data_IF_686267593691
#
_entry.id   IF_686267593691
#
_cell.length_a   1.000
_cell.length_b   1.000
_cell.length_c   1.000
_cell.angle_alpha   90.00
_cell.angle_beta   90.00
_cell.angle_gamma   90.00
#
_symmetry.space_group_name_H-M   'P 1'
#
loop_
_entity.id
_entity.type
_entity.pdbx_description
1 polymer ?
#
# COMPACT_ATOMS: atom_id res chain seq x y z
N UNK A 1 -5.26 -21.34 -59.70
CA UNK A 1 -4.05 -20.75 -58.91
C UNK A 1 -4.08 -20.00 -57.47
N UNK A 2 -4.06 -20.50 -56.52
CA UNK A 2 -3.99 -20.03 -55.30
C UNK A 2 -2.85 -18.94 -54.89
N UNK A 3 -4.39 -18.13 -54.65
CA UNK A 3 -3.80 -16.35 -54.44
C UNK A 3 -2.27 -16.13 -53.47
N UNK A 4 -1.91 -15.15 -53.71
CA UNK A 4 -0.42 -15.16 -52.98
C UNK A 4 -0.71 -14.58 -51.68
N UNK A 5 -0.25 -14.95 -50.61
CA UNK A 5 -0.57 -15.08 -49.19
C UNK A 5 -0.43 -12.89 -48.72
N UNK A 6 0.06 -12.21 -49.32
CA UNK A 6 -0.03 -11.00 -48.85
C UNK A 6 -0.95 -10.18 -49.57
N UNK A 7 -1.99 -11.07 -50.50
CA UNK A 7 -3.34 -10.22 -51.10
C UNK A 7 -4.22 -11.30 -50.21
N UNK A 8 -4.31 -11.77 -49.67
CA UNK A 8 -5.31 -12.71 -49.12
C UNK A 8 -4.87 -12.21 -47.42
N UNK A 9 -4.15 -11.62 -47.32
CA UNK A 9 -3.72 -10.77 -45.49
C UNK A 9 -3.89 -8.92 -45.90
N UNK A 10 -4.13 -8.75 -46.38
CA UNK A 10 -4.19 -6.97 -47.19
C UNK A 10 -3.21 -6.61 -46.69
N UNK A 11 -1.72 -7.19 -46.56
CA UNK A 11 -0.59 -6.62 -46.39
C UNK A 11 0.13 -5.83 -47.45
N UNK A 12 0.43 -5.09 -47.10
CA UNK A 12 1.80 -4.23 -47.95
C UNK A 12 2.96 -4.89 -47.98
N UNK A 13 3.72 -5.61 -49.15
CA UNK A 13 4.50 -6.32 -49.05
C UNK A 13 6.16 -5.02 -49.24
N UNK A 14 5.36 -3.45 -49.22
CA UNK A 14 6.80 -2.33 -49.47
C UNK A 14 7.31 -2.16 -48.00
N UNK A 15 6.25 -2.30 -46.76
CA UNK A 15 6.76 -1.69 -45.56
C UNK A 15 6.20 -3.22 -44.53
N UNK A 16 6.19 -4.03 -44.96
CA UNK A 16 6.48 -4.89 -44.17
C UNK A 16 7.67 -5.37 -43.57
N UNK A 17 8.75 -5.22 -44.11
CA UNK A 17 9.78 -5.48 -43.40
C UNK A 17 10.03 -4.59 -42.29
N UNK A 18 9.77 -3.51 -42.19
CA UNK A 18 9.95 -2.13 -41.01
C UNK A 18 8.81 -2.29 -39.70
N UNK A 19 7.83 -2.86 -40.41
CA UNK A 19 7.23 -3.41 -39.44
C UNK A 19 6.74 -4.66 -38.61
N UNK A 20 7.98 -5.59 -39.19
CA UNK A 20 8.75 -6.62 -38.31
C UNK A 20 9.86 -6.01 -37.73
N UNK A 21 10.65 -5.62 -37.98
CA UNK A 21 12.19 -5.33 -37.83
C UNK A 21 12.40 -4.20 -36.53
N UNK A 22 11.76 -2.89 -36.96
CA UNK A 22 11.74 -2.09 -35.87
C UNK A 22 11.18 -2.28 -34.65
N UNK A 23 10.21 -2.75 -34.34
CA UNK A 23 9.86 -3.55 -32.90
C UNK A 23 10.87 -3.97 -32.02
N UNK A 24 11.40 -5.56 -33.07
CA UNK A 24 12.56 -6.19 -32.50
C UNK A 24 13.25 -4.97 -32.23
N UNK A 25 14.16 -4.52 -33.05
CA UNK A 25 15.35 -2.99 -33.01
C UNK A 25 14.89 -2.73 -32.10
N UNK A 26 13.64 -2.08 -31.89
CA UNK A 26 13.76 -1.01 -30.67
C UNK A 26 13.59 -1.86 -29.23
N UNK A 27 13.50 -2.88 -29.16
CA UNK A 27 13.34 -3.83 -27.99
C UNK A 27 14.78 -4.46 -27.69
N UNK A 28 15.37 -4.68 -28.73
CA UNK A 28 16.75 -4.73 -28.79
C UNK A 28 17.97 -3.66 -28.16
N UNK A 29 17.53 -2.07 -28.67
CA UNK A 29 18.34 -1.06 -28.09
C UNK A 29 17.20 -0.69 -26.62
N UNK A 30 16.19 -0.84 -26.53
CA UNK A 30 15.82 -0.85 -24.79
C UNK A 30 16.27 -1.76 -23.90
N UNK A 31 17.00 -3.09 -24.35
CA UNK A 31 17.73 -3.87 -23.39
C UNK A 31 19.03 -3.21 -23.15
N UNK A 32 19.87 -3.18 -24.32
CA UNK A 32 21.45 -2.67 -23.86
C UNK A 32 20.90 -1.28 -23.57
N UNK A 33 20.29 -0.38 -23.31
CA UNK A 33 20.15 0.65 -22.57
C UNK A 33 19.76 0.21 -21.04
N UNK A 34 19.18 -0.93 -20.47
CA UNK A 34 18.55 -1.19 -19.65
C UNK A 34 19.86 -2.08 -18.94
N UNK A 35 20.66 -2.42 -19.57
CA UNK A 35 21.85 -3.49 -19.27
C UNK A 35 23.32 -2.55 -18.66
N UNK A 36 23.36 -1.47 -19.30
CA UNK A 36 24.18 -0.46 -19.13
C UNK A 36 23.96 0.29 -17.92
N UNK A 37 22.56 0.72 -17.94
CA UNK A 37 22.29 1.68 -16.62
C UNK A 37 22.57 0.78 -15.49
N UNK A 38 22.35 -0.94 -15.47
CA UNK A 38 22.67 -1.38 -14.27
C UNK A 38 23.52 -1.71 -13.92
N UNK A 39 24.87 -1.87 -15.00
CA UNK A 39 26.00 -1.74 -15.28
C UNK A 39 26.51 -0.52 -14.27
N UNK A 40 26.18 0.86 -14.94
CA UNK A 40 26.71 1.86 -14.15
C UNK A 40 25.80 1.79 -12.42
N UNK A 41 25.26 1.27 -12.35
CA UNK A 41 24.39 1.46 -11.40
C UNK A 41 24.84 0.73 -10.13
N UNK A 42 25.78 -0.77 -10.18
CA UNK A 42 26.38 -1.38 -9.54
C UNK A 42 27.52 -0.66 -9.49
N UNK A 43 28.57 0.16 -10.40
CA UNK A 43 29.59 0.60 -10.30
C UNK A 43 29.79 1.90 -9.57
N UNK A 44 28.52 2.47 -9.64
CA UNK A 44 27.80 3.08 -8.89
C UNK A 44 27.88 3.41 -7.04
N UNK A 45 27.81 1.66 -7.68
CA UNK A 45 27.61 1.92 -5.88
C UNK A 45 28.16 1.78 -4.69
N UNK A 46 28.39 3.01 -3.73
CA UNK A 46 29.81 3.57 -2.79
C UNK A 46 30.46 4.13 -2.59
N UNK A 47 30.13 4.82 -4.34
CA UNK A 47 30.60 6.04 -4.76
C UNK A 47 30.94 7.15 -4.07
N UNK A 48 31.69 8.36 -3.23
CA UNK A 48 31.37 9.01 -2.45
C UNK A 48 30.82 10.48 -3.37
N UNK A 49 29.27 10.61 -3.53
CA UNK A 49 28.62 12.28 -4.08
C UNK A 49 27.25 11.22 -4.43
N UNK A 50 26.73 10.23 -4.01
CA UNK A 50 25.29 9.46 -4.12
C UNK A 50 24.55 10.76 -3.13
N UNK A 51 24.20 11.59 -3.93
CA UNK A 51 23.19 12.39 -3.16
C UNK A 51 22.25 11.80 -1.24
N UNK A 52 23.22 12.27 -0.46
CA UNK A 52 22.60 11.80 0.68
C UNK A 52 21.65 13.18 0.78
N UNK A 53 21.48 13.91 0.59
CA UNK A 53 20.61 15.05 0.53
C UNK A 53 19.40 14.65 0.27
N UNK A 54 19.10 13.37 -0.51
CA UNK A 54 17.37 12.96 -0.90
C UNK A 54 17.06 12.26 0.28
N UNK A 55 18.03 11.39 0.71
CA UNK A 55 17.68 10.60 2.26
C UNK A 55 17.01 11.66 2.93
N UNK A 56 18.11 12.79 3.64
CA UNK A 56 17.98 13.30 4.70
C UNK A 56 16.32 14.23 4.31
N UNK A 57 16.19 14.77 3.02
CA UNK A 57 15.16 15.79 2.53
C UNK A 57 13.98 14.42 1.80
N UNK A 58 13.90 13.21 1.98
CA UNK A 58 13.05 12.40 1.86
C UNK A 58 11.97 12.10 3.71
N UNK A 59 13.41 11.91 4.57
CA UNK A 59 12.99 11.78 5.80
C UNK A 59 12.78 12.88 6.62
N UNK A 60 13.22 14.67 6.33
CA UNK A 60 12.43 15.91 6.67
C UNK A 60 10.78 15.99 6.16
N UNK A 61 10.82 15.29 5.08
CA UNK A 61 9.17 15.67 4.63
C UNK A 61 8.38 14.48 4.92
N UNK A 62 9.28 13.52 5.58
CA UNK A 62 8.33 12.53 5.87
C UNK A 62 8.16 13.13 7.51
N UNK A 63 9.20 13.35 8.61
CA UNK A 63 9.67 14.23 9.83
C UNK A 63 8.24 15.45 9.46
N UNK A 64 8.58 16.28 8.90
CA UNK A 64 7.35 17.54 8.93
C UNK A 64 5.58 17.49 8.73
N UNK A 65 5.65 16.18 7.99
CA UNK A 65 4.21 15.98 7.72
C UNK A 65 3.33 15.54 9.19
N UNK A 66 4.00 15.30 10.42
CA UNK A 66 3.10 14.72 11.80
C UNK A 66 2.41 13.74 11.44
N UNK A 67 2.42 12.59 10.40
CA UNK A 67 1.19 11.53 10.36
C UNK A 67 2.47 9.98 10.74
N UNK A 68 3.30 10.36 11.05
CA UNK A 68 4.69 9.13 12.23
C UNK A 68 3.64 8.51 13.33
N UNK A 69 4.23 9.67 14.15
CA UNK A 69 2.89 9.76 15.60
C UNK A 69 1.66 8.68 15.51
N UNK A 70 1.23 9.27 14.36
CA UNK A 70 -0.53 8.96 14.33
C UNK A 70 -0.26 7.24 13.68
N UNK A 71 0.88 7.27 12.69
CA UNK A 71 0.89 5.80 12.12
C UNK A 71 1.52 4.61 12.77
N UNK A 72 2.60 5.16 13.78
CA UNK A 72 3.05 4.31 14.84
C UNK A 72 2.06 4.31 15.79
N UNK A 73 1.39 5.03 16.46
CA UNK A 73 0.02 4.57 17.10
C UNK A 73 -1.08 3.73 16.74
N UNK A 74 -1.27 4.05 16.02
CA UNK A 74 -2.25 2.95 14.49
C UNK A 74 -1.75 1.66 14.62
N UNK A 75 -0.45 1.51 14.36
CA UNK A 75 0.16 -0.19 14.56
C UNK A 75 0.82 -0.39 15.81
N UNK A 76 1.07 0.48 16.84
CA UNK A 76 0.97 0.11 18.47
C UNK A 76 -0.77 -0.12 18.68
N UNK A 77 -2.11 0.32 18.86
CA UNK A 77 -3.40 -0.52 18.98
C UNK A 77 -3.34 -1.46 18.43
N UNK A 78 -3.40 -1.52 17.01
CA UNK A 78 -3.39 -2.68 16.09
C UNK A 78 -2.78 -3.98 16.68
N UNK A 79 -1.44 -3.82 17.75
CA UNK A 79 -0.56 -4.90 17.96
C UNK A 79 -1.27 -5.52 19.86
N UNK A 80 -2.08 -4.36 20.08
CA UNK A 80 -2.77 -4.04 21.40
C UNK A 80 -4.04 -4.85 20.71
N UNK A 81 -4.66 -4.67 19.66
CA UNK A 81 -5.85 -5.03 19.80
C UNK A 81 -6.74 -5.81 20.42
N UNK A 82 -6.14 -7.26 19.99
CA UNK A 82 -6.23 -8.74 20.45
C UNK A 82 -6.34 -8.62 22.32
N UNK A 83 -5.39 -7.74 22.82
CA UNK A 83 -5.88 -7.98 24.34
C UNK A 83 -6.68 -6.77 24.93
N UNK A 84 -7.46 -5.59 23.79
CA UNK A 84 -8.34 -4.86 24.75
C UNK A 84 -9.68 -5.88 24.10
N UNK A 85 -10.15 -6.44 23.12
CA UNK A 85 -11.11 -6.65 22.33
C UNK A 85 -11.69 -8.18 22.81
N UNK A 86 -10.33 -9.01 22.96
CA UNK A 86 -10.05 -10.30 22.74
C UNK A 86 -9.69 -10.98 21.41
N UNK A 87 -8.80 -12.08 21.33
CA UNK A 87 -8.76 -12.56 20.51
C UNK A 87 -9.30 -12.83 19.29
N UNK A 88 -10.65 -13.80 19.90
CA UNK A 88 -11.28 -14.06 18.67
C UNK A 88 -12.01 -12.97 18.26
N UNK A 89 -12.23 -11.61 18.63
CA UNK A 89 -13.10 -10.57 18.16
C UNK A 89 -12.36 -9.82 17.30
N UNK A 90 -10.75 -10.01 17.60
CA UNK A 90 -9.66 -9.17 16.50
C UNK A 90 -9.42 -9.88 15.23
N UNK A 91 -9.71 -11.14 14.93
CA UNK A 91 -9.45 -11.86 13.63
C UNK A 91 -10.81 -11.31 12.69
N UNK A 92 -11.69 -10.22 13.05
CA UNK A 92 -12.78 -9.66 12.51
C UNK A 92 -12.67 -8.35 12.06
N UNK A 93 -11.58 -7.45 12.82
CA UNK A 93 -11.48 -6.07 12.75
C UNK A 93 -10.26 -5.45 13.29
N UNK A 94 -10.04 -4.58 12.77
CA UNK A 94 -8.11 -3.54 12.75
C UNK A 94 -8.59 -2.74 13.02
N UNK A 95 -7.86 -1.70 14.08
CA UNK A 95 -7.54 0.02 13.74
C UNK A 95 -7.40 0.30 12.38
N UNK A 96 -8.17 1.23 11.72
CA UNK A 96 -8.11 1.98 10.41
C UNK A 96 -7.46 3.34 10.68
N UNK A 97 -7.56 3.59 11.42
CA UNK A 97 -6.97 5.56 11.75
C UNK A 97 -7.45 6.00 12.84
N UNK A 98 -6.70 7.04 13.39
CA UNK A 98 -6.69 8.07 14.24
C UNK A 98 -7.01 9.39 14.18
N UNK A 99 -8.58 10.02 14.70
CA UNK A 99 -8.81 11.25 14.32
C UNK A 99 -8.46 12.13 15.00
N UNK A 100 -7.09 12.66 16.15
CA UNK A 100 -7.93 13.18 16.89
C UNK A 100 -8.50 12.67 18.21
N UNK A 101 -9.47 12.31 18.28
CA UNK A 101 -10.24 12.01 19.29
C UNK A 101 -11.12 10.84 18.86
N UNK A 102 -10.95 10.29 17.93
CA UNK A 102 -12.08 9.22 17.17
C UNK A 102 -11.46 8.18 16.73
N UNK A 103 -11.06 6.99 17.22
CA UNK A 103 -10.42 5.72 16.69
C UNK A 103 -11.29 4.87 16.04
N UNK A 104 -11.27 4.83 14.49
CA UNK A 104 -11.81 4.25 14.06
C UNK A 104 -11.29 3.00 13.88
N UNK A 105 -12.44 1.85 13.54
CA UNK A 105 -12.29 0.58 13.26
C UNK A 105 -13.12 0.18 12.09
N UNK A 106 -12.20 -0.91 11.51
CA UNK A 106 -12.99 -1.30 10.20
C UNK A 106 -13.28 -2.74 10.46
N UNK A 107 -14.24 -3.46 10.03
CA UNK A 107 -14.85 -4.92 10.16
C UNK A 107 -14.77 -5.56 8.82
N UNK A 108 -13.71 -6.49 8.35
CA UNK A 108 -13.57 -7.05 7.30
C UNK A 108 -14.78 -7.19 6.40
N UNK A 109 -15.69 -7.75 6.75
CA UNK A 109 -17.65 -7.75 6.19
C UNK A 109 -18.73 -7.16 7.21
N UNK A 110 -19.99 -7.52 6.52
CA UNK A 110 -21.06 -7.15 6.93
C UNK A 110 -21.37 -7.86 8.36
N UNK A 111 -21.15 -9.22 8.76
CA UNK A 111 -21.25 -10.13 9.85
C UNK A 111 -20.52 -9.26 10.78
N UNK A 112 -18.86 -9.45 10.49
CA UNK A 112 -18.36 -9.15 11.22
C UNK A 112 -18.54 -7.15 11.48
N UNK A 113 -18.93 -6.56 10.92
CA UNK A 113 -19.54 -5.00 11.86
C UNK A 113 -20.44 -5.38 12.46
N UNK A 114 -21.87 -6.19 12.25
CA UNK A 114 -22.66 -6.51 12.96
C UNK A 114 -22.19 -6.82 14.25
N UNK A 115 -21.52 -7.98 14.83
CA UNK A 115 -21.28 -8.40 15.77
C UNK A 115 -19.89 -7.42 16.85
N UNK A 116 -18.73 -6.34 15.84
CA UNK A 116 -17.85 -6.01 16.11
C UNK A 116 -18.76 -4.25 17.11
N UNK A 117 -19.96 -3.93 16.09
CA UNK A 117 -20.80 -3.32 16.29
C UNK A 117 -21.29 -3.52 17.83
N UNK A 118 -21.70 -4.66 18.00
CA UNK A 118 -22.54 -4.96 19.24
C UNK A 118 -21.63 -4.77 20.62
N UNK A 119 -20.07 -5.51 20.11
CA UNK A 119 -19.27 -5.42 21.04
C UNK A 119 -19.18 -3.83 21.50
N UNK A 120 -19.01 -3.51 20.62
CA UNK A 120 -18.35 -1.71 20.91
C UNK A 120 -19.69 -1.01 21.64
N UNK A 121 -20.79 -1.04 21.25
CA UNK A 121 -21.77 -0.33 21.91
C UNK A 121 -21.90 -1.00 23.42
N UNK A 122 -21.83 -2.57 23.32
CA UNK A 122 -22.28 -2.91 24.81
C UNK A 122 -20.97 -2.68 25.60
N UNK A 123 -19.85 -2.60 25.25
CA UNK A 123 -18.08 -2.59 25.97
C UNK A 123 -17.24 -1.07 25.90
N UNK A 124 -17.83 0.03 25.37
CA UNK A 124 -17.33 0.98 24.71
C UNK A 124 -16.31 1.51 25.76
N UNK A 125 -17.27 1.79 27.26
CA UNK A 125 -16.25 2.55 28.06
C UNK A 125 -14.87 1.11 28.85
N UNK A 126 -15.41 0.06 28.76
CA UNK A 126 -14.35 -1.13 29.26
C UNK A 126 -13.19 -0.69 28.17
N UNK A 127 -13.59 -0.41 26.73
CA UNK A 127 -12.59 -0.43 25.68
C UNK A 127 -11.88 0.83 25.95
N UNK A 128 -12.54 1.68 25.96
CA UNK A 128 -11.91 3.24 26.22
C UNK A 128 -10.89 3.34 27.41
N UNK A 129 -11.59 2.70 28.78
CA UNK A 129 -10.45 2.21 29.29
C UNK A 129 -9.19 1.63 29.41
N UNK A 130 -9.54 0.21 28.78
CA UNK A 130 -7.87 -0.15 28.66
C UNK A 130 -7.29 0.30 27.35
N UNK A 131 -7.56 1.73 26.62
CA UNK A 131 -6.79 1.84 26.17
C UNK A 131 -6.18 2.98 26.52
N UNK A 132 -6.58 4.15 27.73
CA UNK A 132 -5.89 5.09 28.30
C UNK A 132 -4.65 4.33 29.05
N UNK A 133 -5.63 2.88 30.27
CA UNK A 133 -4.58 2.43 30.72
C UNK A 133 -2.83 2.20 30.09
N UNK A 134 -3.10 1.92 28.35
CA UNK A 134 -1.66 1.13 27.57
C UNK A 134 -1.40 2.71 27.47
N UNK A 135 -1.68 3.86 27.66
CA UNK A 135 -0.61 5.03 27.67
C UNK A 135 -0.88 5.81 25.94
N UNK A 136 -1.66 5.59 25.31
CA UNK A 136 -2.33 5.85 24.58
C UNK A 136 -4.05 7.45 24.19
N UNK A 137 -3.43 8.53 24.43
CA UNK A 137 -3.99 9.30 25.10
C UNK A 137 -5.02 9.77 24.69
N UNK A 138 -6.02 10.80 24.53
CA UNK A 138 -7.67 11.05 24.95
C UNK A 138 -8.45 10.63 22.92
N UNK A 139 -8.25 9.28 23.48
CA UNK A 139 -9.40 8.98 22.21
C UNK A 139 -10.49 8.69 23.02
N UNK A 140 -12.01 9.77 22.86
CA UNK A 140 -13.52 9.57 23.61
C UNK A 140 -14.29 8.86 22.63
N UNK A 141 -14.19 8.89 21.46
CA UNK A 141 -14.85 8.20 20.32
C UNK A 141 -14.27 7.28 19.67
N UNK A 142 -14.97 6.15 19.24
CA UNK A 142 -14.96 4.86 18.71
C UNK A 142 -15.88 4.66 17.30
N UNK A 143 -15.72 5.23 16.19
CA UNK A 143 -16.17 4.86 14.78
C UNK A 143 -16.02 3.25 14.37
N UNK A 144 -17.26 3.07 13.56
CA UNK A 144 -16.94 1.82 13.36
C UNK A 144 -17.49 2.16 11.83
N UNK A 145 -16.45 1.08 10.78
CA UNK A 145 -16.61 1.30 9.21
C UNK A 145 -16.18 -0.30 8.55
N UNK A 146 -16.84 -0.07 7.69
CA UNK A 146 -16.57 -1.67 6.60
C UNK A 146 -15.39 -1.42 6.21
N UNK A 147 -14.89 -2.58 6.33
CA UNK A 147 -13.22 -2.19 5.05
C UNK A 147 -13.50 -2.27 3.72
N UNK A 148 -12.99 -1.26 3.25
CA UNK A 148 -12.95 -1.23 1.64
C UNK A 148 -12.09 -1.90 1.22
N UNK A 149 -11.32 -2.70 2.06
CA UNK A 149 -10.40 -3.70 1.17
C UNK A 149 -10.92 -4.54 0.94
N UNK A 150 -11.56 -4.85 -0.52
CA UNK A 150 -11.44 -6.57 -0.90
C UNK A 150 -10.35 -7.17 -0.83
N UNK A 151 -10.06 -7.86 0.08
CA UNK A 151 -9.34 -9.17 -0.01
C UNK A 151 -9.55 -10.12 -0.61
N UNK A 152 -8.75 -9.83 -1.96
CA UNK A 152 -9.17 -10.35 -3.03
C UNK A 152 -8.34 -12.10 -2.60
#
# INVERSE_FOLDING_TARGET
>A
MKKPVHLILNLDTRVLPSLIFEPIKNKGEKLEKRDQKQEDSWESFGKPGRDPSKLNSVLDLFAHNHNWDKFLTISKLNKLWPNIIGEYNAKFSKVEDLDKETLIISAYNQSAYTITKFLVNSSKKIILKKIEEKSIKNIKNIKLVISTDKKH
#
